data_IF_957906975793
#
_entry.id   IF_957906975793
#
_cell.length_a   1.000
_cell.length_b   1.000
_cell.length_c   1.000
_cell.angle_alpha   90.00
_cell.angle_beta   90.00
_cell.angle_gamma   90.00
#
_symmetry.space_group_name_H-M   'P 1'
#
loop_
_entity.id
_entity.type
_entity.pdbx_description
1 polymer ?
#
# COMPACT_ATOMS: atom_id res chain seq x y z
N UNK A 1 16.85 39.67 -32.67
CA UNK A 1 17.31 38.63 -31.31
C UNK A 1 18.59 38.26 -30.82
N UNK A 2 18.82 39.19 -29.41
CA UNK A 2 20.29 39.59 -29.05
C UNK A 2 20.06 38.36 -27.82
N UNK A 3 20.84 37.13 -27.82
CA UNK A 3 21.26 35.82 -26.94
C UNK A 3 22.37 36.75 -25.80
N UNK A 4 21.88 37.01 -24.67
CA UNK A 4 22.32 37.46 -23.63
C UNK A 4 23.05 36.05 -23.16
N UNK A 5 24.34 36.23 -22.97
CA UNK A 5 25.33 35.40 -22.28
C UNK A 5 25.12 35.37 -21.10
N UNK A 6 24.53 34.52 -20.28
CA UNK A 6 24.77 34.30 -18.61
C UNK A 6 25.74 33.35 -18.53
N UNK A 7 26.51 34.11 -17.88
CA UNK A 7 27.57 33.22 -17.35
C UNK A 7 27.46 32.38 -16.05
N UNK A 8 26.98 30.71 -16.22
CA UNK A 8 26.57 29.87 -14.92
C UNK A 8 28.04 29.55 -14.10
N UNK A 9 27.84 30.40 -13.03
CA UNK A 9 28.59 29.78 -12.15
C UNK A 9 28.38 28.39 -10.82
N UNK A 10 29.49 27.97 -11.15
CA UNK A 10 29.01 26.70 -10.02
C UNK A 10 29.16 27.39 -8.16
N UNK A 11 27.98 27.61 -7.79
CA UNK A 11 27.90 27.66 -6.12
C UNK A 11 28.51 26.53 -5.43
N UNK A 12 29.80 27.20 -4.99
CA UNK A 12 30.70 26.64 -4.27
C UNK A 12 30.32 25.19 -2.94
N UNK A 13 29.27 25.63 -2.59
CA UNK A 13 28.29 24.54 -2.06
C UNK A 13 27.51 23.42 -3.04
N UNK A 14 27.38 22.53 -2.90
CA UNK A 14 26.61 21.79 -3.02
C UNK A 14 25.54 21.81 -2.37
N UNK A 15 24.85 21.43 -3.42
CA UNK A 15 22.92 21.49 -2.84
C UNK A 15 23.31 20.34 -1.29
N UNK A 16 23.78 20.45 -0.24
CA UNK A 16 23.40 19.51 0.74
C UNK A 16 21.88 19.81 1.32
N UNK A 17 20.81 19.56 0.43
CA UNK A 17 19.18 19.16 0.72
C UNK A 17 19.12 18.27 2.07
N UNK A 18 19.13 18.46 3.12
CA UNK A 18 19.38 17.66 4.41
C UNK A 18 17.75 18.49 4.33
N UNK A 19 17.17 16.98 3.82
CA UNK A 19 15.52 17.09 3.85
C UNK A 19 15.68 16.45 5.14
N UNK A 20 15.59 16.82 6.19
CA UNK A 20 15.37 16.13 7.20
C UNK A 20 13.47 16.58 7.16
N UNK A 21 13.34 15.36 6.23
CA UNK A 21 11.66 14.80 6.25
C UNK A 21 11.04 15.04 7.47
N UNK A 22 10.05 16.16 7.77
CA UNK A 22 9.09 16.00 9.19
C UNK A 22 8.45 14.76 9.15
N UNK A 23 9.11 13.93 9.67
CA UNK A 23 8.14 12.66 9.52
C UNK A 23 7.23 12.17 11.02
N UNK A 24 6.11 12.77 9.89
CA UNK A 24 4.80 12.56 10.66
C UNK A 24 4.55 11.07 11.46
N UNK A 25 4.57 10.53 12.66
CA UNK A 25 4.29 8.84 13.08
C UNK A 25 2.91 9.32 13.70
N UNK A 26 2.06 8.44 13.13
CA UNK A 26 0.97 7.83 13.96
C UNK A 26 1.10 6.76 13.89
N UNK A 27 0.22 6.10 15.28
CA UNK A 27 -0.28 4.82 15.90
C UNK A 27 -2.05 4.64 15.41
N UNK A 28 -2.22 3.82 13.98
CA UNK A 28 -3.66 3.41 13.94
C UNK A 28 -3.47 1.76 14.65
N UNK A 29 -4.87 1.44 14.75
CA UNK A 29 -5.42 0.45 15.27
C UNK A 29 -6.20 -0.79 13.79
N UNK A 30 -5.93 -1.54 13.18
CA UNK A 30 -7.20 -2.14 12.44
C UNK A 30 -8.03 -2.55 12.85
N UNK A 31 -8.96 -2.95 11.94
CA UNK A 31 -10.47 -3.21 12.60
C UNK A 31 -10.58 -4.72 13.44
N UNK A 32 -11.50 -5.21 13.75
CA UNK A 32 -11.33 -6.49 14.04
C UNK A 32 -12.15 -7.50 13.13
N UNK A 33 -12.26 -6.77 11.80
CA UNK A 33 -12.63 -7.76 10.96
C UNK A 33 -11.33 -8.20 9.65
N UNK A 34 -10.54 -9.00 10.26
CA UNK A 34 -8.91 -8.85 9.47
C UNK A 34 -9.12 -10.23 8.98
N UNK A 35 -8.49 -10.68 8.04
CA UNK A 35 -7.84 -11.81 7.95
C UNK A 35 -6.02 -12.01 7.67
N UNK A 36 -5.91 -13.29 8.53
CA UNK A 36 -4.07 -13.40 8.46
C UNK A 36 -4.24 -14.95 7.97
N UNK A 37 -3.49 -15.45 6.65
CA UNK A 37 -3.25 -17.05 6.64
C UNK A 37 -2.15 -17.70 7.71
N UNK A 38 -2.13 -18.50 7.64
CA UNK A 38 -1.70 -19.72 8.87
C UNK A 38 -0.21 -19.40 8.22
N UNK A 39 0.78 -19.05 7.41
CA UNK A 39 2.07 -18.86 6.65
C UNK A 39 2.48 -17.01 7.28
N UNK A 40 1.43 -16.51 7.48
CA UNK A 40 1.91 -15.40 7.93
C UNK A 40 3.01 -14.96 9.34
N UNK A 41 4.22 -14.23 8.80
CA UNK A 41 5.24 -13.86 10.15
C UNK A 41 5.17 -12.46 10.50
N UNK A 42 4.70 -12.16 11.48
CA UNK A 42 4.62 -10.39 11.90
C UNK A 42 5.77 -10.65 13.43
N UNK A 43 6.28 -9.33 13.83
CA UNK A 43 5.84 -8.28 12.87
C UNK A 43 6.43 -7.80 11.75
N UNK A 44 5.68 -7.02 10.89
CA UNK A 44 6.61 -6.39 9.53
C UNK A 44 6.83 -5.17 9.80
N UNK A 45 7.81 -4.29 8.80
CA UNK A 45 8.07 -3.24 9.36
C UNK A 45 8.64 -2.81 7.49
N UNK A 46 8.70 -1.72 7.92
CA UNK A 46 9.13 -0.33 6.79
C UNK A 46 8.41 -0.77 5.17
N UNK A 47 6.98 -0.93 4.84
CA UNK A 47 6.37 -1.43 3.78
C UNK A 47 5.95 0.02 3.31
N UNK A 48 6.15 0.08 2.24
CA UNK A 48 5.69 0.83 1.11
C UNK A 48 4.39 0.90 0.79
N UNK A 49 3.39 1.73 1.04
CA UNK A 49 2.05 2.12 0.54
C UNK A 49 2.33 2.18 -0.46
N UNK A 50 1.39 1.32 -1.55
CA UNK A 50 0.67 1.59 -2.94
C UNK A 50 -0.48 1.92 -2.83
N UNK A 51 -0.59 2.98 -3.66
CA UNK A 51 -2.25 3.71 -3.82
C UNK A 51 -2.61 3.27 -5.20
N UNK A 52 -3.40 2.12 -5.35
CA UNK A 52 -3.86 2.24 -6.97
C UNK A 52 -4.80 3.03 -6.86
N UNK A 53 -5.51 3.76 -8.66
CA UNK A 53 -6.16 4.87 -8.83
C UNK A 53 -7.32 3.99 -9.82
N UNK A 54 -8.63 3.22 -9.20
CA UNK A 54 -9.23 2.38 -9.70
C UNK A 54 -10.66 3.42 -9.98
N UNK A 55 -10.82 2.86 -11.40
CA UNK A 55 -12.40 3.93 -11.04
C UNK A 55 -13.16 3.34 -10.28
N UNK A 56 -14.69 4.22 -10.10
CA UNK A 56 -16.10 3.63 -9.92
C UNK A 56 -15.89 2.28 -9.88
N UNK A 57 -16.82 1.96 -11.78
CA UNK A 57 -16.92 0.95 -12.10
C UNK A 57 -15.74 0.11 -11.59
N UNK A 58 -16.26 -0.59 -10.76
CA UNK A 58 -15.16 -1.95 -10.67
C UNK A 58 -14.65 -3.46 -11.28
N UNK A 59 -13.75 -3.52 -12.40
CA UNK A 59 -13.56 -4.47 -13.14
C UNK A 59 -12.27 -4.97 -12.35
N UNK A 60 -12.37 -6.45 -12.60
CA UNK A 60 -10.85 -7.06 -12.20
C UNK A 60 -9.58 -6.75 -13.41
N UNK A 61 -10.05 -6.02 -14.24
CA UNK A 61 -8.93 -5.04 -15.47
C UNK A 61 -8.27 -4.14 -15.28
N UNK A 62 -9.60 -3.30 -14.67
CA UNK A 62 -9.66 -1.96 -14.03
C UNK A 62 -8.74 -1.74 -12.55
N UNK A 63 -8.78 -2.95 -12.24
CA UNK A 63 -8.12 -2.67 -10.81
C UNK A 63 -6.48 -3.39 -11.21
N UNK A 64 -6.71 -4.27 -11.52
CA UNK A 64 -4.95 -4.79 -12.22
C UNK A 64 -4.21 -3.97 -12.46
N UNK A 65 -5.12 -3.35 -13.44
CA UNK A 65 -4.09 -2.23 -14.20
C UNK A 65 -4.20 -0.85 -13.26
N UNK A 66 -4.78 -0.33 -11.80
CA UNK A 66 -4.87 0.18 -11.52
C UNK A 66 -3.63 -0.29 -10.11
N UNK A 67 -3.40 -1.53 -10.29
CA UNK A 67 -2.00 -1.56 -8.96
C UNK A 67 -0.92 -1.52 -9.81
N UNK A 68 -0.82 -2.50 -11.11
CA UNK A 68 0.34 -2.52 -11.82
C UNK A 68 1.14 -0.82 -12.00
N UNK A 69 -0.30 0.07 -12.35
CA UNK A 69 0.58 1.60 -12.86
C UNK A 69 1.03 2.25 -11.26
N UNK A 70 0.33 1.76 -10.11
CA UNK A 70 0.69 2.31 -9.07
C UNK A 70 2.18 1.45 -8.55
N UNK A 71 2.11 0.73 -8.85
CA UNK A 71 3.78 -0.07 -8.88
C UNK A 71 4.70 0.59 -9.52
N UNK A 72 4.57 0.84 -10.94
CA UNK A 72 5.45 1.14 -11.61
C UNK A 72 5.94 2.76 -11.41
N UNK A 73 4.41 3.85 -10.41
CA UNK A 73 4.47 5.15 -10.50
C UNK A 73 5.85 5.45 -9.24
N UNK A 74 5.90 4.34 -7.93
CA UNK A 74 6.86 3.66 -7.18
C UNK A 74 8.06 3.29 -7.48
N UNK A 75 8.83 2.92 -9.25
CA UNK A 75 9.27 1.89 -9.54
C UNK A 75 9.51 0.94 -8.30
N UNK A 76 8.77 0.31 -8.43
CA UNK A 76 8.65 -1.11 -7.26
C UNK A 76 8.01 -2.41 -8.41
N UNK A 77 8.14 -2.54 -9.61
CA UNK A 77 8.23 -3.02 -10.71
C UNK A 77 8.48 -5.02 -10.01
N UNK A 78 9.73 -4.70 -9.77
CA UNK A 78 10.32 -5.65 -8.92
C UNK A 78 10.26 -5.35 -7.44
N UNK A 79 9.36 -6.91 -7.26
CA UNK A 79 9.17 -6.81 -5.82
C UNK A 79 10.66 -6.97 -4.98
N UNK A 80 11.28 -6.68 -3.93
CA UNK A 80 12.15 -7.25 -3.47
C UNK A 80 12.18 -7.41 -1.94
N UNK A 81 11.12 -6.34 -1.39
CA UNK A 81 10.23 -6.10 -0.01
C UNK A 81 8.72 -6.50 -0.16
N UNK A 82 7.83 -6.57 1.40
CA UNK A 82 6.89 -6.54 1.14
C UNK A 82 6.31 -5.20 0.75
N UNK A 83 5.34 -4.75 0.31
CA UNK A 83 4.56 -3.65 -0.25
C UNK A 83 2.89 -3.47 0.60
N UNK A 84 2.65 -2.81 1.01
CA UNK A 84 1.23 -2.42 1.41
C UNK A 84 0.00 -1.82 0.43
N UNK A 85 -0.77 -2.87 -0.69
CA UNK A 85 -1.51 -2.27 -1.63
C UNK A 85 -2.69 -1.59 -0.68
N UNK A 86 -2.93 -0.71 -0.31
CA UNK A 86 -3.90 0.06 0.11
C UNK A 86 -5.39 0.39 -0.78
N UNK A 87 -6.45 0.07 -0.57
CA UNK A 87 -7.49 0.20 -1.24
C UNK A 87 -8.96 0.97 -0.77
N UNK A 88 -8.65 2.07 -0.83
CA UNK A 88 -9.84 2.94 -0.58
C UNK A 88 -11.25 2.51 -1.17
N UNK A 89 -12.36 2.06 -0.06
CA UNK A 89 -13.11 1.59 -0.56
C UNK A 89 -14.51 2.39 -0.42
N UNK A 90 -14.90 2.70 -2.00
CA UNK A 90 -16.15 3.68 -2.26
C UNK A 90 -17.28 2.69 -2.93
N UNK A 91 -18.47 2.96 -2.77
CA UNK A 91 -19.94 2.31 -3.02
C UNK A 91 -20.71 1.42 -2.30
N UNK A 92 -21.17 0.57 -2.60
CA UNK A 92 -21.94 -0.23 -1.94
C UNK A 92 -20.97 -1.71 -1.81
N UNK A 93 -20.60 -2.53 -0.72
CA UNK A 93 -20.08 -3.60 -0.78
C UNK A 93 -20.80 -5.24 -1.00
N UNK A 94 -21.11 -4.70 -2.18
CA UNK A 94 -21.54 -6.07 -2.84
C UNK A 94 -20.16 -7.13 -3.55
N UNK A 95 -20.68 -8.64 -3.73
CA UNK A 95 -19.85 -9.64 -3.42
C UNK A 95 -19.45 -9.34 -4.68
N UNK A 96 -20.11 -9.42 -5.75
CA UNK A 96 -19.31 -9.08 -7.62
C UNK A 96 -18.31 -7.83 -7.41
N UNK A 97 -18.32 -6.99 -6.86
CA UNK A 97 -17.31 -5.48 -6.58
C UNK A 97 -16.32 -6.53 -5.79
N UNK A 98 -16.76 -7.08 -4.61
CA UNK A 98 -15.25 -8.10 -4.04
C UNK A 98 -14.54 -8.49 -4.73
N UNK A 99 -15.09 -9.47 -5.47
CA UNK A 99 -14.84 -10.52 -5.89
C UNK A 99 -13.84 -9.89 -7.36
N UNK A 100 -14.04 -9.06 -7.84
CA UNK A 100 -13.66 -8.12 -8.88
C UNK A 100 -12.27 -7.45 -8.40
N UNK A 101 -12.54 -7.09 -7.22
CA UNK A 101 -11.21 -6.31 -6.46
C UNK A 101 -9.86 -7.48 -6.15
N UNK A 102 -10.58 -8.42 -5.65
CA UNK A 102 -9.62 -10.02 -5.08
C UNK A 102 -9.04 -10.07 -6.04
N UNK A 103 -9.76 -10.78 -7.55
CA UNK A 103 -9.17 -11.20 -8.55
C UNK A 103 -8.47 -10.22 -9.44
N UNK A 104 -8.92 -9.12 -9.40
CA UNK A 104 -7.87 -8.06 -9.97
C UNK A 104 -6.20 -7.70 -9.25
N UNK A 105 -6.45 -7.25 -7.84
CA UNK A 105 -5.57 -7.71 -6.92
C UNK A 105 -4.55 -9.20 -7.24
N UNK A 106 -5.15 -10.18 -7.19
CA UNK A 106 -4.27 -11.41 -7.44
C UNK A 106 -3.02 -11.69 -8.97
N UNK A 107 -4.45 -11.06 -9.74
CA UNK A 107 -3.39 -11.06 -11.29
C UNK A 107 -2.31 -9.71 -11.34
N UNK A 108 -2.76 -8.73 -10.61
CA UNK A 108 -1.70 -7.82 -10.87
C UNK A 108 -0.41 -8.02 -10.02
N UNK A 109 -0.41 -8.61 -8.55
CA UNK A 109 0.50 -8.71 -7.77
C UNK A 109 1.41 -9.99 -7.53
N UNK A 110 0.62 -11.05 -7.84
CA UNK A 110 0.76 -12.55 -7.60
C UNK A 110 2.53 -13.04 -8.16
N UNK A 111 2.26 -12.99 -9.58
CA UNK A 111 3.41 -13.10 -9.75
C UNK A 111 4.87 -12.86 -9.21
N UNK A 112 4.59 -11.25 -9.45
CA UNK A 112 5.60 -10.14 -9.09
C UNK A 112 6.31 -10.67 -7.30
N UNK A 113 5.13 -11.27 -6.13
CA UNK A 113 4.93 -11.59 -5.32
C UNK A 113 5.89 -13.08 -4.92
N UNK A 114 5.71 -13.75 -6.00
CA UNK A 114 5.79 -15.15 -6.20
C UNK A 114 7.34 -15.03 -6.30
N UNK A 115 8.32 -14.86 -6.60
CA UNK A 115 9.57 -14.42 -7.85
C UNK A 115 10.31 -14.64 -5.78
N UNK A 116 9.70 -13.54 -4.79
CA UNK A 116 10.85 -13.80 -3.68
C UNK A 116 9.77 -14.22 -2.72
N UNK A 117 8.76 -14.87 -2.94
CA UNK A 117 8.19 -15.63 -2.09
C UNK A 117 7.43 -14.50 -0.73
N UNK A 118 7.17 -13.09 -1.34
CA UNK A 118 6.90 -12.40 -0.58
C UNK A 118 4.87 -12.35 0.30
N UNK A 119 5.23 -11.96 1.32
CA UNK A 119 3.61 -11.60 1.60
C UNK A 119 3.09 -10.61 0.40
N UNK A 120 1.57 -10.78 0.31
CA UNK A 120 0.73 -10.05 0.16
C UNK A 120 0.21 -9.18 1.36
N UNK A 121 0.37 -7.69 1.75
CA UNK A 121 -0.23 -7.14 2.30
C UNK A 121 -1.18 -5.89 1.84
N UNK A 122 -2.72 -6.22 2.14
CA UNK A 122 -3.42 -5.48 2.31
C UNK A 122 -4.47 -4.45 2.87
N UNK A 123 -4.68 -3.41 2.79
CA UNK A 123 -5.06 -2.17 3.83
C UNK A 123 -6.10 -1.48 3.07
N UNK A 124 -7.31 -1.56 3.99
CA UNK A 124 -8.78 -0.88 3.40
C UNK A 124 -9.31 -0.28 4.37
N UNK A 125 -9.83 1.34 4.54
CA UNK A 125 -10.27 2.14 5.13
C UNK A 125 -11.87 1.75 5.77
N UNK A 126 -12.75 0.49 5.67
CA UNK A 126 -13.62 -0.02 5.76
C UNK A 126 -14.24 -1.85 5.95
N UNK A 127 -14.62 -2.28 6.81
CA UNK A 127 -14.47 -3.08 7.33
C UNK A 127 -14.59 -4.12 6.39
N UNK A 128 -13.98 -4.94 5.56
CA UNK A 128 -13.53 -5.46 4.45
C UNK A 128 -12.89 -6.52 4.54
N UNK A 129 -11.42 -6.45 5.39
CA UNK A 129 -10.33 -7.11 5.11
C UNK A 129 -10.36 -8.50 5.08
N UNK A 130 -11.26 -9.21 6.07
CA UNK A 130 -11.70 -10.80 6.49
C UNK A 130 -12.43 -11.18 4.97
N UNK A 131 -13.34 -10.35 4.54
CA UNK A 131 -14.03 -11.16 3.63
C UNK A 131 -12.96 -10.75 2.13
N UNK A 132 -12.18 -9.91 2.06
CA UNK A 132 -11.07 -10.15 1.06
C UNK A 132 -10.02 -11.09 0.86
N UNK A 133 -9.69 -10.91 2.23
CA UNK A 133 -8.54 -12.49 2.27
C UNK A 133 -9.18 -13.78 2.36
N UNK A 134 -10.89 -14.08 2.38
CA UNK A 134 -10.82 -15.05 2.38
C UNK A 134 -11.61 -15.54 0.73
N UNK A 135 -12.09 -14.15 -0.04
CA UNK A 135 -12.02 -14.74 -1.35
C UNK A 135 -11.13 -14.80 -2.22
N UNK A 136 -9.64 -14.39 -1.70
CA UNK A 136 -8.58 -14.28 -2.56
C UNK A 136 -7.88 -15.52 -1.97
N UNK A 137 -8.29 -16.29 -0.86
CA UNK A 137 -7.48 -17.33 -0.37
C UNK A 137 -8.56 -18.75 -0.70
N UNK A 138 -9.42 -18.65 -0.28
CA UNK A 138 -10.35 -19.72 -0.38
C UNK A 138 -11.28 -19.72 -1.76
N UNK A 139 -11.90 -18.66 -2.23
CA UNK A 139 -11.88 -19.20 -3.69
C UNK A 139 -11.13 -19.11 -4.75
N UNK A 140 -10.24 -18.08 -4.66
CA UNK A 140 -9.18 -17.87 -5.95
C UNK A 140 -8.10 -18.63 -5.37
N UNK A 141 -7.93 -19.21 -4.71
CA UNK A 141 -6.84 -20.22 -4.72
C UNK A 141 -5.46 -19.08 -4.11
N UNK A 142 -4.55 -18.19 -3.92
CA UNK A 142 -4.11 -17.57 -3.45
C UNK A 142 -3.33 -17.99 -2.74
N UNK A 143 -2.37 -18.23 -2.73
CA UNK A 143 -1.66 -19.21 -2.41
C UNK A 143 0.49 -18.37 -1.09
N UNK A 144 0.06 -17.60 -1.55
CA UNK A 144 1.46 -17.03 -0.83
C UNK A 144 0.71 -16.34 0.67
N UNK A 145 1.97 -16.15 1.45
CA UNK A 145 0.99 -15.59 2.91
C UNK A 145 0.56 -14.01 2.53
N UNK A 146 -0.96 -13.99 3.53
CA UNK A 146 -1.90 -13.01 2.66
C UNK A 146 -2.05 -12.28 4.26
N UNK A 147 -1.77 -10.81 4.43
CA UNK A 147 -2.64 -10.15 5.83
C UNK A 147 -3.46 -9.09 4.50
N UNK A 148 -4.38 -9.03 5.17
CA UNK A 148 -5.42 -8.05 4.87
C UNK A 148 -6.36 -7.52 6.05
N UNK A 149 -5.82 -6.14 6.46
CA UNK A 149 -6.54 -5.29 7.57
C UNK A 149 -7.36 -4.52 6.75
N UNK A 150 -8.15 -4.11 7.60
CA UNK A 150 -9.04 -2.91 7.73
C UNK A 150 -9.18 -2.15 8.89
N UNK A 151 -9.57 -0.32 8.17
CA UNK A 151 -9.91 0.27 9.33
C UNK A 151 -8.82 1.19 9.80
N UNK A 152 -7.98 1.21 8.24
CA UNK A 152 -6.74 2.17 8.71
C UNK A 152 -7.09 3.19 7.54
N UNK A 153 -6.12 4.36 7.60
CA UNK A 153 -6.17 5.64 6.57
C UNK A 153 -4.54 5.62 6.60
N UNK A 154 -4.24 5.19 4.83
CA UNK A 154 -3.26 5.14 4.60
C UNK A 154 -2.86 6.60 3.20
N UNK A 155 -2.10 6.80 3.05
CA UNK A 155 -1.87 7.54 1.60
C UNK A 155 -0.45 7.52 1.25
N UNK A 156 -0.27 7.79 -0.12
CA UNK A 156 0.66 7.16 -1.44
C UNK A 156 1.77 7.88 -0.69
N UNK A 157 3.26 6.95 -0.65
CA UNK A 157 4.55 7.20 -0.63
C UNK A 157 4.27 7.43 1.61
N UNK A 158 3.64 6.97 1.97
CA UNK A 158 3.23 6.03 3.35
C UNK A 158 4.04 5.13 3.59
N UNK A 159 5.19 5.03 4.49
CA UNK A 159 5.32 3.78 5.13
C UNK A 159 4.70 3.00 6.35
N UNK A 160 4.72 1.60 6.09
CA UNK A 160 3.61 1.22 7.33
C UNK A 160 4.48 -0.05 7.91
N UNK A 161 4.07 -0.09 9.51
CA UNK A 161 4.57 -1.15 10.36
C UNK A 161 3.65 -2.07 10.92
N UNK A 162 3.57 -3.49 10.62
CA UNK A 162 2.45 -3.93 11.31
C UNK A 162 3.00 -4.76 12.23
N UNK A 163 2.48 -4.57 13.77
CA UNK A 163 3.19 -5.26 14.86
C UNK A 163 1.96 -6.41 15.04
N UNK A 164 2.63 -7.16 16.35
CA UNK A 164 1.86 -8.67 16.70
C UNK A 164 0.60 -7.98 16.61
N UNK A 165 -0.61 -9.29 17.07
CA UNK A 165 -1.71 -9.03 17.38
C UNK A 165 -2.13 -9.27 18.71
N UNK A 166 -2.78 -7.63 19.22
CA UNK A 166 -2.76 -7.46 20.49
C UNK A 166 -4.67 -8.63 21.11
N UNK A 167 -3.74 -9.58 22.54
CA UNK A 167 -4.65 -10.42 22.79
C UNK A 167 -5.49 -9.25 23.52
N UNK A 168 -7.13 -10.10 23.79
CA UNK A 168 -7.79 -11.15 22.89
C UNK A 168 -8.17 -10.65 21.86
N UNK A 169 -8.42 -9.09 21.27
CA UNK A 169 -9.30 -8.84 20.35
C UNK A 169 -8.76 -9.12 19.06
N UNK A 170 -7.51 -9.57 18.78
CA UNK A 170 -6.44 -10.15 17.61
C UNK A 170 -6.29 -8.67 16.40
N UNK A 171 -6.64 -7.79 16.96
CA UNK A 171 -6.78 -6.31 16.34
C UNK A 171 -4.65 -6.66 15.87
N UNK A 172 -4.30 -5.69 14.75
CA UNK A 172 -2.99 -5.16 14.84
C UNK A 172 -2.90 -4.15 14.93
N UNK A 173 -1.48 -3.59 15.30
CA UNK A 173 -0.93 -2.20 15.56
C UNK A 173 -0.34 -1.96 14.38
N UNK A 174 -0.55 -0.42 13.99
CA UNK A 174 -0.23 -0.11 12.32
C UNK A 174 0.61 1.03 12.78
N UNK A 175 1.74 0.87 12.70
CA UNK A 175 2.68 2.57 12.56
C UNK A 175 3.24 3.10 11.04
N UNK A 176 1.73 4.49 11.05
CA UNK A 176 2.29 5.16 9.52
C UNK A 176 3.30 6.05 10.14
N UNK A 177 3.86 5.74 9.07
CA UNK A 177 5.74 6.65 8.96
C UNK A 177 5.31 8.20 7.47
N UNK A 178 5.16 9.00 7.39
CA UNK A 178 4.62 9.83 6.73
C UNK A 178 5.82 10.92 6.31
N UNK A 179 6.22 11.36 4.89
CA UNK A 179 6.26 12.38 5.06
C UNK A 179 6.00 13.93 5.00
N UNK A 180 6.22 14.44 5.94
CA UNK A 180 5.16 15.57 6.16
C UNK A 180 5.99 16.61 5.25
N UNK A 181 5.24 17.62 4.33
CA UNK A 181 6.12 18.73 3.62
C UNK A 181 5.10 19.92 4.31
N UNK A 182 5.89 20.74 4.73
CA UNK A 182 5.65 22.46 5.11
C UNK A 182 4.48 22.87 4.23
N UNK A 183 3.71 23.21 3.95
CA UNK A 183 2.91 23.96 2.79
C UNK A 183 3.48 25.28 3.46
N UNK A 184 4.28 25.94 2.95
CA UNK A 184 4.79 27.42 2.93
C UNK A 184 4.59 28.34 1.49
N UNK A 185 3.23 28.36 1.12
CA UNK A 185 3.02 29.17 0.07
C UNK A 185 3.68 30.70 0.80
N UNK A 186 4.87 30.95 -0.59
CA UNK A 186 5.29 32.35 -0.47
C UNK A 186 4.81 33.24 -1.60
#
# INVERSE_FOLDING_TARGET
FERRKLTITATGEGIRATAIGASQFTVQLSGNTIFLSDQVILPMHNMAVVCPRIPDVLTRESVALGITSALNRLDLEDLESPVCVYLPWQGDAEYTALLALAAGVKDAIHDRLAVNNLPLVLALDVDLGAALGRILCDELGFDLPLISIDGVELRELDFIDIGEPLEPTRVLPVMVKSLAFPTTVF
#
